data_IF_310853549626
#
_entry.id   IF_310853549626
#
_cell.length_a   1.000
_cell.length_b   1.000
_cell.length_c   1.000
_cell.angle_alpha   90.00
_cell.angle_beta   90.00
_cell.angle_gamma   90.00
#
_symmetry.space_group_name_H-M   'P 1'
#
loop_
_entity.id
_entity.type
_entity.pdbx_description
1 polymer ?
#
# COMPACT_ATOMS: atom_id res chain seq x y z
N UNK A 1 -4.32 10.71 -19.38
CA UNK A 1 -4.09 9.18 -18.82
C UNK A 1 -4.51 8.70 -17.27
N UNK A 2 -4.51 7.66 -16.68
CA UNK A 2 -4.92 7.06 -15.61
C UNK A 2 -3.61 7.25 -14.97
N UNK A 3 -3.43 7.78 -13.84
CA UNK A 3 -1.69 7.69 -12.93
C UNK A 3 -1.96 6.80 -11.72
N UNK A 4 -3.09 6.52 -11.09
CA UNK A 4 -3.24 5.22 -9.98
C UNK A 4 -4.63 4.71 -10.34
N UNK A 5 -4.19 3.50 -9.60
CA UNK A 5 -5.24 2.45 -9.41
C UNK A 5 -4.82 2.01 -8.28
N UNK A 6 -5.45 2.39 -7.10
CA UNK A 6 -5.64 1.84 -5.91
C UNK A 6 -6.44 0.43 -5.33
N UNK A 7 -6.24 -0.93 -5.35
CA UNK A 7 -7.65 -1.45 -4.64
C UNK A 7 -7.49 -1.25 -2.83
N UNK A 8 -8.40 -1.40 -2.50
CA UNK A 8 -8.41 -0.79 -0.80
C UNK A 8 -8.99 -2.07 -0.04
N UNK A 9 -8.08 -3.14 0.41
CA UNK A 9 -8.49 -3.71 1.46
C UNK A 9 -8.42 -3.44 2.64
N UNK A 10 -8.81 -4.14 3.73
CA UNK A 10 -8.47 -4.44 5.05
C UNK A 10 -8.03 -5.92 5.57
N UNK A 11 -7.35 -5.52 6.62
CA UNK A 11 -6.36 -6.65 6.85
C UNK A 11 -6.56 -7.22 8.24
N UNK A 12 -6.82 -8.37 8.53
CA UNK A 12 -6.87 -8.99 9.81
C UNK A 12 -5.30 -9.47 10.72
N UNK A 13 -4.35 -9.26 10.27
CA UNK A 13 -3.03 -9.83 10.94
C UNK A 13 -2.27 -8.86 11.37
N UNK A 14 -2.05 -8.46 9.60
CA UNK A 14 -0.90 -6.68 10.10
C UNK A 14 -1.67 -5.53 10.44
N UNK A 15 -0.36 -4.80 11.30
CA UNK A 15 -0.73 -3.37 11.96
C UNK A 15 -0.61 -2.60 10.82
N UNK A 16 -1.12 -1.35 10.61
CA UNK A 16 -0.80 -0.62 10.60
C UNK A 16 -1.60 -0.58 8.85
N UNK A 17 -1.85 0.80 7.87
CA UNK A 17 -1.96 0.87 6.72
C UNK A 17 -0.52 0.44 5.82
N UNK A 18 -0.62 -0.81 5.08
CA UNK A 18 0.26 -0.12 3.82
C UNK A 18 0.38 -1.26 2.80
N UNK A 19 1.19 -1.00 1.44
CA UNK A 19 0.92 -1.31 0.45
C UNK A 19 1.42 -2.48 -0.48
N UNK A 20 1.11 -3.05 -1.49
CA UNK A 20 1.40 -4.04 -2.35
C UNK A 20 1.58 -3.36 -3.90
N UNK A 21 2.62 -3.56 -4.30
CA UNK A 21 2.80 -3.05 -5.62
C UNK A 21 3.40 -4.00 -6.25
N UNK A 22 3.51 -3.74 -7.66
CA UNK A 22 4.20 -4.66 -9.24
C UNK A 22 5.37 -4.70 -8.88
N UNK A 23 6.39 -5.67 -9.03
CA UNK A 23 7.44 -5.69 -9.68
C UNK A 23 7.91 -5.14 -11.28
N UNK A 24 8.61 -4.33 -11.40
CA UNK A 24 9.25 -3.62 -12.63
C UNK A 24 10.53 -3.66 -12.86
N UNK A 25 10.93 -4.61 -14.15
CA UNK A 25 12.43 -4.36 -14.61
C UNK A 25 13.39 -3.43 -14.73
N UNK A 26 12.28 -2.34 -15.34
CA UNK A 26 13.15 -0.88 -14.98
C UNK A 26 13.34 -0.23 -14.23
N UNK A 27 14.23 -0.01 -13.65
CA UNK A 27 14.68 0.72 -12.49
C UNK A 27 13.95 2.12 -12.18
N UNK A 28 14.17 2.86 -12.95
CA UNK A 28 13.40 4.28 -12.74
C UNK A 28 12.23 4.10 -12.35
N UNK A 29 10.84 3.07 -13.18
CA UNK A 29 9.60 2.93 -12.84
C UNK A 29 9.85 1.97 -11.40
N UNK A 30 10.74 1.50 -11.19
CA UNK A 30 10.46 0.84 -9.78
C UNK A 30 10.83 1.91 -9.16
N UNK A 31 11.89 2.65 -9.06
CA UNK A 31 12.09 3.73 -8.16
C UNK A 31 10.40 4.84 -8.12
N UNK A 32 10.04 5.28 -9.06
CA UNK A 32 9.37 5.98 -9.08
C UNK A 32 8.04 5.54 -8.67
N UNK A 33 7.92 4.15 -8.64
CA UNK A 33 6.33 3.46 -7.98
C UNK A 33 6.41 3.66 -6.35
N UNK A 34 7.76 3.98 -5.77
CA UNK A 34 8.16 3.85 -4.71
C UNK A 34 7.80 5.34 -4.06
N UNK A 35 7.89 6.23 -4.85
CA UNK A 35 7.60 7.70 -4.32
C UNK A 35 5.79 7.75 -3.61
N UNK A 36 4.86 7.39 -4.24
CA UNK A 36 3.54 7.26 -3.38
C UNK A 36 3.46 6.68 -1.57
N UNK A 37 4.16 5.51 -1.91
CA UNK A 37 3.89 4.98 -0.64
C UNK A 37 5.38 5.47 0.50
N UNK A 38 6.37 6.54 0.05
CA UNK A 38 6.46 6.99 0.40
C UNK A 38 6.28 8.18 1.38
N UNK A 39 5.40 9.35 0.40
CA UNK A 39 4.62 10.29 0.62
C UNK A 39 3.37 10.14 1.92
N UNK A 40 3.20 8.97 1.56
CA UNK A 40 1.60 8.55 3.11
C UNK A 40 2.76 8.12 3.98
N UNK A 41 3.79 7.36 4.28
CA UNK A 41 4.69 7.24 5.31
C UNK A 41 4.77 8.48 5.76
N UNK A 42 5.12 9.69 5.25
CA UNK A 42 5.47 10.83 5.30
C UNK A 42 4.17 11.88 6.42
N UNK A 43 3.05 11.54 5.49
CA UNK A 43 1.63 11.93 5.87
C UNK A 43 0.68 11.47 6.72
N UNK A 44 0.70 9.90 6.90
CA UNK A 44 0.24 8.89 7.44
C UNK A 44 1.02 8.17 8.77
N UNK A 45 0.36 8.80 9.95
CA UNK A 45 1.25 8.22 11.38
C UNK A 45 1.28 6.82 11.00
N UNK A 46 -0.18 5.96 10.75
CA UNK A 46 -0.65 4.81 10.59
C UNK A 46 -0.35 4.10 9.64
N UNK A 47 0.45 4.81 8.48
CA UNK A 47 1.14 4.00 7.57
C UNK A 47 2.63 3.53 7.23
N UNK A 48 2.59 2.83 7.10
CA UNK A 48 4.09 1.80 6.88
C UNK A 48 4.73 1.72 6.16
N UNK A 49 5.98 2.49 5.45
CA UNK A 49 6.81 2.22 4.70
C UNK A 49 7.42 0.71 4.29
N UNK A 50 7.77 0.62 5.81
CA UNK A 50 8.85 -0.93 5.98
C UNK A 50 7.70 -1.64 5.48
N UNK A 51 6.82 -2.04 5.55
CA UNK A 51 5.62 -3.35 5.18
C UNK A 51 4.94 -3.17 3.97
N UNK A 52 5.61 -2.12 3.59
CA UNK A 52 5.27 -1.87 1.65
C UNK A 52 6.27 -2.66 0.96
N UNK A 53 5.46 -3.52 0.46
CA UNK A 53 6.52 -4.62 -0.58
C UNK A 53 5.83 -4.87 -2.35
N UNK A 54 6.74 -5.02 -2.87
CA UNK A 54 6.54 -4.69 -4.38
C UNK A 54 7.11 -6.09 -5.07
N UNK A 55 6.04 -6.89 -5.64
CA UNK A 55 6.46 -8.16 -5.61
C UNK A 55 5.51 -8.97 -6.89
N UNK A 56 5.71 -10.16 -7.45
CA UNK A 56 5.05 -11.04 -8.45
C UNK A 56 4.80 -12.09 -8.14
N UNK A 57 4.15 -12.10 -6.67
CA UNK A 57 3.98 -13.47 -6.51
C UNK A 57 2.84 -14.45 -7.41
N UNK A 58 2.76 -15.86 -7.65
CA UNK A 58 1.77 -16.48 -8.27
C UNK A 58 0.63 -16.62 -7.92
N UNK A 59 0.48 -16.86 -6.43
CA UNK A 59 -0.61 -16.39 -5.72
C UNK A 59 -1.17 -15.48 -5.71
N UNK A 60 -0.49 -14.08 -6.05
CA UNK A 60 -1.51 -13.25 -5.98
C UNK A 60 -1.63 -12.61 -7.67
N UNK A 61 -1.49 -13.19 -8.99
CA UNK A 61 -1.56 -13.22 -10.03
C UNK A 61 -3.04 -12.83 -10.04
N UNK A 62 -3.86 -13.18 -9.98
CA UNK A 62 -5.23 -12.90 -10.10
C UNK A 62 -5.96 -11.51 -9.12
N UNK A 63 -4.97 -11.17 -8.10
CA UNK A 63 -5.38 -9.54 -7.98
C UNK A 63 -5.50 -8.26 -8.62
N UNK A 64 -6.49 -7.05 -8.43
CA UNK A 64 -6.90 -6.04 -9.10
C UNK A 64 -5.81 -5.28 -9.64
N UNK A 65 -4.44 -5.06 -9.26
CA UNK A 65 -3.36 -4.47 -9.23
C UNK A 65 -2.89 -5.50 -10.12
N UNK A 66 -2.69 -6.63 -10.28
CA UNK A 66 -1.94 -7.50 -11.25
C UNK A 66 -2.56 -7.12 -12.76
N UNK A 67 -3.68 -7.90 -12.42
CA UNK A 67 -4.73 -7.84 -13.66
C UNK A 67 -4.61 -6.43 -14.54
N UNK A 68 -5.00 -5.39 -13.45
CA UNK A 68 -4.99 -3.83 -14.01
C UNK A 68 -3.20 -3.15 -14.77
N UNK A 69 -2.45 -4.10 -13.88
CA UNK A 69 -1.07 -3.56 -14.29
C UNK A 69 -0.33 -3.90 -15.22
N UNK A 70 -0.72 -5.12 -16.22
CA UNK A 70 -0.84 -5.34 -17.29
C UNK A 70 -1.28 -5.04 -18.81
N UNK A 71 -2.81 -4.61 -18.22
CA UNK A 71 -3.79 -3.66 -19.06
C UNK A 71 -3.37 -2.03 -19.40
N UNK A 72 -3.40 -1.77 -18.40
CA UNK A 72 -3.04 -0.41 -18.29
C UNK A 72 -1.51 0.21 -18.71
N UNK A 73 -1.91 1.54 -19.16
CA UNK A 73 -0.37 2.27 -20.03
C UNK A 73 0.36 1.93 -19.15
N UNK A 74 1.97 2.37 -19.30
CA UNK A 74 3.28 1.50 -18.29
C UNK A 74 3.53 2.85 -17.44
N UNK A 75 2.60 4.01 -17.57
CA UNK A 75 2.34 5.14 -16.70
C UNK A 75 1.85 4.96 -15.81
N UNK A 76 1.05 4.15 -15.60
CA UNK A 76 -0.10 3.84 -14.33
C UNK A 76 0.64 3.14 -13.43
N UNK A 77 0.23 3.52 -12.40
CA UNK A 77 0.66 2.82 -10.87
C UNK A 77 -0.12 1.44 -10.40
N UNK A 78 0.29 0.42 -9.97
CA UNK A 78 -1.60 -0.28 -9.32
C UNK A 78 -1.00 -0.71 -8.05
N UNK A 79 -1.48 -0.26 -7.20
CA UNK A 79 -1.62 -0.46 -5.95
C UNK A 79 -2.68 -1.51 -5.03
N UNK A 80 -2.50 -2.43 -4.36
CA UNK A 80 -3.35 -2.99 -3.04
C UNK A 80 -2.98 -2.09 -1.84
N UNK A 81 -3.91 -1.32 -1.62
CA UNK A 81 -3.61 -0.70 0.03
C UNK A 81 -4.30 -1.70 1.03
N UNK A 82 -3.55 -2.19 1.99
CA UNK A 82 -4.65 -2.69 3.23
C UNK A 82 -3.93 -2.00 4.63
N UNK A 83 -4.83 -2.15 5.22
CA UNK A 83 -5.28 -1.43 6.59
C UNK A 83 -5.86 -2.37 7.67
N UNK A 84 -4.96 -2.52 8.46
CA UNK A 84 -5.40 -2.92 9.69
C UNK A 84 -6.91 -3.21 9.81
N UNK A 85 -7.41 -4.46 10.35
CA UNK A 85 -8.42 -4.38 11.27
C UNK A 85 -8.83 -3.47 12.63
N UNK A 86 -8.01 -3.80 13.14
CA UNK A 86 -7.62 -3.54 14.72
C UNK A 86 -6.71 -2.15 14.77
N UNK A 87 -5.99 -1.70 14.78
CA UNK A 87 -4.62 -0.74 15.47
C UNK A 87 -3.54 -0.50 14.49
N UNK A 88 -3.06 0.15 14.87
CA UNK A 88 -1.61 0.74 13.93
C UNK A 88 -0.29 0.83 15.22
N UNK A 89 0.90 1.21 15.18
CA UNK A 89 1.74 1.37 15.69
C UNK A 89 2.23 2.32 14.96
N UNK A 90 2.62 3.40 16.09
CA UNK A 90 3.43 4.59 15.75
C UNK A 90 4.73 4.82 15.61
N UNK A 91 5.70 5.11 14.57
CA UNK A 91 6.68 5.03 14.33
C UNK A 91 7.81 5.63 15.32
N UNK A 92 8.78 4.39 15.90
CA UNK A 92 9.72 4.37 16.93
C UNK A 92 8.63 3.78 18.55
N UNK A 93 7.50 3.43 18.57
CA UNK A 93 6.71 2.73 19.81
C UNK A 93 6.79 1.79 19.49
N UNK A 94 6.68 0.94 20.68
CA UNK A 94 5.86 -0.50 20.32
C UNK A 94 4.58 -0.55 21.30
N UNK A 95 4.28 0.69 21.46
CA UNK A 95 1.96 0.73 21.89
C UNK A 95 2.17 0.70 20.32
N UNK A 96 0.28 -0.16 20.40
CA UNK A 96 -0.55 0.05 19.78
C UNK A 96 -1.47 0.60 20.13
N UNK A 97 -2.09 1.57 18.88
CA UNK A 97 -3.16 2.28 18.98
C UNK A 97 -4.19 1.68 18.21
N UNK A 98 -5.51 1.46 18.47
CA UNK A 98 -6.47 1.00 18.02
C UNK A 98 -7.62 2.03 17.34
N UNK A 99 -7.82 1.42 16.22
CA UNK A 99 -8.75 2.26 15.37
C UNK A 99 -9.81 2.63 15.96
N UNK A 100 -10.89 3.25 16.35
CA UNK A 100 -11.74 3.66 16.98
C UNK A 100 -12.65 4.59 15.93
N UNK A 101 -14.06 4.51 16.21
CA UNK A 101 -15.08 5.44 15.34
C UNK A 101 -15.10 6.85 15.89
N UNK A 102 -14.80 7.31 16.92
CA UNK A 102 -14.52 8.53 17.52
C UNK A 102 -13.19 9.52 17.35
N UNK A 103 -11.88 8.57 16.91
CA UNK A 103 -10.92 8.65 16.58
C UNK A 103 -10.59 9.14 15.03
N UNK A 104 -11.69 8.49 14.12
CA UNK A 104 -12.45 9.06 12.35
C UNK A 104 -13.04 10.63 12.17
N UNK A 105 -12.07 11.27 12.91
CA UNK A 105 -13.17 12.59 12.62
C UNK A 105 -12.67 12.74 11.33
N UNK A 106 -13.59 12.94 10.59
CA UNK A 106 -13.93 13.24 9.48
C UNK A 106 -14.14 15.46 8.87
#
# INVERSE_FOLDING_TARGET
SLEFYIDIHAHSTMMNGFMYGNIFEEEERFQRQAIFPKLLCQNAEDFSFSSTSFNRDAVKAGTGRRFLGGLLDHTSYCYTLEVSFYSYVLGGSTSTVPYTEEACIL
#
